data_IF_452347919429
#
_entry.id   IF_452347919429
#
_cell.length_a   1.000
_cell.length_b   1.000
_cell.length_c   1.000
_cell.angle_alpha   90.00
_cell.angle_beta   90.00
_cell.angle_gamma   90.00
#
_symmetry.space_group_name_H-M   'P 1'
#
loop_
_entity.id
_entity.type
_entity.pdbx_description
1 polymer ?
#
# COMPACT_ATOMS: atom_id res chain seq x y z
N UNK A 1 -13.60 8.64 21.72
CA UNK A 1 -13.27 7.45 20.31
C UNK A 1 -12.05 6.82 20.64
N UNK A 2 -11.04 6.62 21.10
CA UNK A 2 -10.14 5.43 21.59
C UNK A 2 -10.71 4.78 22.62
N UNK A 3 -12.10 5.06 23.09
CA UNK A 3 -12.54 4.40 24.05
C UNK A 3 -13.31 2.96 24.26
N UNK A 4 -13.59 2.88 22.84
CA UNK A 4 -14.70 1.64 21.95
C UNK A 4 -13.42 0.70 21.64
N UNK A 5 -12.07 0.46 21.64
CA UNK A 5 -11.32 -0.65 21.06
C UNK A 5 -10.83 -1.34 22.03
N UNK A 6 -11.34 -2.42 21.55
CA UNK A 6 -10.89 -3.73 22.72
C UNK A 6 -9.18 -3.59 22.68
N UNK A 7 -8.85 -4.12 23.86
CA UNK A 7 -7.29 -3.56 24.46
C UNK A 7 -6.29 -4.40 23.34
N UNK A 8 -7.34 -5.77 22.66
CA UNK A 8 -6.17 -5.94 21.69
C UNK A 8 -6.11 -5.50 20.65
N UNK A 9 -6.74 -5.06 20.16
CA UNK A 9 -6.66 -4.07 18.97
C UNK A 9 -5.64 -3.13 19.09
N UNK A 10 -5.65 -2.44 20.28
CA UNK A 10 -4.76 -0.99 20.92
C UNK A 10 -3.79 -1.82 21.18
N UNK A 11 -3.02 -3.11 21.77
CA UNK A 11 -2.27 -3.85 21.09
C UNK A 11 -1.25 -3.72 20.13
N UNK A 12 -2.56 -3.84 18.76
CA UNK A 12 -1.80 -4.02 17.48
C UNK A 12 -1.83 -2.56 16.69
N UNK A 13 -2.83 -1.65 17.22
CA UNK A 13 -2.41 -0.15 16.84
C UNK A 13 -0.95 0.23 17.40
N UNK A 14 -0.75 -0.01 18.80
CA UNK A 14 0.37 0.99 19.46
C UNK A 14 1.39 0.81 18.64
N UNK A 15 2.06 -0.44 18.06
CA UNK A 15 3.38 -0.56 17.15
C UNK A 15 3.29 0.21 15.61
N UNK A 16 2.41 0.21 14.99
CA UNK A 16 1.82 0.63 14.18
C UNK A 16 1.82 2.10 13.91
N UNK A 17 1.40 3.14 15.33
CA UNK A 17 1.33 4.44 15.43
C UNK A 17 2.54 4.87 16.29
N UNK A 18 3.33 3.81 16.66
CA UNK A 18 4.62 4.13 16.89
C UNK A 18 5.04 4.45 15.53
N UNK A 19 5.89 3.60 14.97
CA UNK A 19 6.73 2.74 13.44
C UNK A 19 5.47 4.76 12.95
N UNK A 20 4.79 5.17 13.15
CA UNK A 20 3.90 6.38 12.26
C UNK A 20 4.82 7.49 12.58
N UNK A 21 4.37 7.33 13.94
CA UNK A 21 5.49 8.91 15.38
C UNK A 21 7.16 8.77 14.40
N UNK A 22 7.86 7.59 14.32
CA UNK A 22 8.70 7.73 14.12
C UNK A 22 9.13 8.31 12.45
N UNK A 23 8.22 7.73 12.11
CA UNK A 23 8.18 8.10 10.14
C UNK A 23 8.11 9.76 10.00
N UNK A 24 7.43 10.45 10.69
CA UNK A 24 7.15 11.75 11.01
C UNK A 24 8.36 12.52 11.64
N UNK A 25 8.55 12.33 12.94
CA UNK A 25 9.56 13.04 14.23
C UNK A 25 10.90 12.86 13.57
N UNK A 26 11.65 13.72 13.97
CA UNK A 26 13.03 13.24 13.46
C UNK A 26 14.03 13.04 14.70
N UNK A 27 13.52 11.81 15.20
CA UNK A 27 14.61 11.31 15.61
C UNK A 27 15.68 11.32 15.73
N UNK A 28 16.10 10.93 14.54
CA UNK A 28 17.84 10.51 13.86
C UNK A 28 18.85 12.10 13.82
N UNK A 29 19.93 12.31 14.58
CA UNK A 29 20.83 13.15 14.58
C UNK A 29 21.81 12.56 13.59
N UNK A 30 21.90 12.98 12.34
CA UNK A 30 22.84 12.75 11.21
C UNK A 30 23.56 14.63 11.10
N UNK A 31 25.02 14.09 11.14
CA UNK A 31 25.54 15.59 10.88
C UNK A 31 25.15 16.88 11.94
N UNK A 32 24.90 17.08 12.96
CA UNK A 32 23.58 18.03 13.33
C UNK A 32 22.85 18.30 12.93
N UNK A 33 21.58 17.45 11.81
CA UNK A 33 20.79 18.02 11.51
C UNK A 33 19.59 16.75 12.02
N UNK A 34 18.35 17.31 12.28
CA UNK A 34 17.69 16.02 13.10
C UNK A 34 16.84 15.85 11.62
N UNK A 35 16.54 14.27 11.26
CA UNK A 35 16.42 14.05 10.22
C UNK A 35 15.20 12.62 10.40
N UNK A 36 13.83 13.08 10.37
CA UNK A 36 12.88 12.15 10.44
C UNK A 36 12.95 10.85 9.23
N UNK A 37 12.21 9.61 9.48
CA UNK A 37 12.25 8.36 7.93
C UNK A 37 11.92 8.70 7.25
N UNK A 38 10.89 9.03 7.11
CA UNK A 38 9.94 10.22 5.76
C UNK A 38 11.39 10.58 4.60
N UNK A 39 12.09 11.49 4.98
CA UNK A 39 13.29 12.19 4.59
C UNK A 39 14.69 10.83 4.30
N UNK A 40 14.27 9.39 4.10
CA UNK A 40 14.95 8.92 3.57
C UNK A 40 14.28 8.08 2.53
N UNK A 41 15.34 8.46 1.02
CA UNK A 41 14.59 7.34 -0.21
C UNK A 41 14.40 6.14 0.11
N UNK A 42 13.25 5.30 -0.30
CA UNK A 42 13.13 4.02 -0.71
C UNK A 42 12.50 3.73 0.72
N UNK A 43 12.55 4.18 2.11
CA UNK A 43 12.59 3.71 3.31
C UNK A 43 11.07 4.01 3.59
N UNK A 44 10.79 5.43 2.97
CA UNK A 44 9.27 5.81 2.79
C UNK A 44 8.50 5.27 2.50
N UNK A 45 7.92 4.82 0.91
CA UNK A 45 7.20 4.16 0.47
C UNK A 45 6.91 2.74 1.26
N UNK A 46 8.18 2.03 1.77
CA UNK A 46 8.20 0.80 2.64
C UNK A 46 7.03 0.95 3.26
N UNK A 47 7.40 1.78 4.33
CA UNK A 47 7.15 2.35 5.58
C UNK A 47 5.18 2.66 5.04
N UNK A 48 5.06 3.28 3.93
CA UNK A 48 3.65 3.62 4.23
C UNK A 48 3.22 2.25 3.83
N UNK A 49 3.89 1.46 3.27
CA UNK A 49 2.66 0.51 2.63
C UNK A 49 2.38 -0.62 3.86
N UNK A 50 3.50 -0.74 4.27
CA UNK A 50 3.56 -1.70 5.92
C UNK A 50 2.33 -0.90 6.49
N UNK A 51 2.37 0.07 7.05
CA UNK A 51 1.31 1.11 7.97
C UNK A 51 0.28 0.99 7.06
N UNK A 52 -0.53 1.12 5.97
CA UNK A 52 -1.62 1.34 5.23
C UNK A 52 -2.14 -0.52 5.57
N UNK A 53 -1.12 -1.54 4.71
CA UNK A 53 -1.44 -2.98 4.60
C UNK A 53 -2.01 -3.45 5.91
N UNK A 54 -1.24 -3.11 7.16
CA UNK A 54 -1.79 -3.65 8.51
C UNK A 54 -3.15 -2.57 8.89
N UNK A 55 -3.25 -1.58 8.83
CA UNK A 55 -4.23 -0.69 8.78
C UNK A 55 -6.02 -0.58 8.63
N UNK A 56 -5.57 -1.12 6.95
CA UNK A 56 -6.73 -1.50 6.10
C UNK A 56 -7.43 -2.80 5.90
N UNK A 57 -6.05 -3.87 6.44
CA UNK A 57 -6.73 -5.48 6.27
C UNK A 57 -6.64 -5.77 7.81
N UNK A 58 -5.98 -5.38 9.32
CA UNK A 58 -5.74 -6.12 10.38
C UNK A 58 -7.22 -5.49 10.83
N UNK A 59 -7.49 -3.90 10.86
CA UNK A 59 -8.15 -3.46 11.46
C UNK A 59 -9.86 -4.61 11.76
N UNK A 60 -10.05 -4.66 10.05
CA UNK A 60 -11.39 -5.27 10.06
C UNK A 60 -11.38 -6.56 10.48
N UNK A 61 -10.18 -7.43 9.78
CA UNK A 61 -10.22 -8.79 10.47
C UNK A 61 -10.50 -9.14 11.87
N UNK A 62 -9.89 -8.07 12.71
CA UNK A 62 -10.13 -8.26 14.11
C UNK A 62 -11.33 -7.93 14.57
N UNK A 63 -12.08 -6.79 14.26
CA UNK A 63 -13.44 -6.30 14.28
C UNK A 63 -14.34 -7.77 13.84
N UNK A 64 -14.14 -8.33 13.12
CA UNK A 64 -15.27 -9.83 12.77
C UNK A 64 -14.78 -10.90 13.12
N UNK A 65 -13.59 -11.09 13.61
CA UNK A 65 -13.03 -12.11 14.51
C UNK A 65 -13.04 -11.61 16.06
N UNK A 66 -14.43 -12.15 16.85
CA UNK A 66 -14.70 -11.95 18.39
C UNK A 66 -13.58 -13.19 18.94
N UNK A 67 -12.93 -13.87 18.60
CA UNK A 67 -11.70 -14.70 18.86
C UNK A 67 -10.63 -14.37 18.54
N UNK A 68 -9.55 -14.75 19.22
CA UNK A 68 -7.70 -14.55 19.21
C UNK A 68 -7.54 -14.51 17.86
N UNK A 69 -6.41 -13.37 17.54
CA UNK A 69 -5.63 -13.44 15.99
C UNK A 69 -5.32 -15.33 16.37
N UNK A 70 -5.87 -15.49 14.95
CA UNK A 70 -5.73 -17.17 14.58
C UNK A 70 -4.74 -16.39 13.59
N UNK A 71 -3.38 -16.22 13.87
CA UNK A 71 -2.58 -16.30 12.85
C UNK A 71 -2.28 -17.38 11.86
N UNK A 72 -3.54 -17.57 11.14
CA UNK A 72 -4.01 -18.45 10.02
C UNK A 72 -3.19 -18.07 8.57
N UNK A 73 -2.55 -18.80 8.08
CA UNK A 73 -1.99 -18.76 6.71
C UNK A 73 -2.70 -17.87 5.85
N UNK A 74 -4.05 -17.84 5.80
CA UNK A 74 -4.97 -16.61 5.08
C UNK A 74 -4.60 -15.02 5.61
N UNK A 75 -4.60 -14.41 7.00
CA UNK A 75 -4.25 -13.55 7.11
C UNK A 75 -2.47 -12.94 7.24
N UNK A 76 -1.84 -13.44 7.20
CA UNK A 76 -0.67 -13.46 6.30
C UNK A 76 -0.56 -13.12 4.97
N UNK A 77 -1.72 -14.21 3.76
CA UNK A 77 -1.42 -13.58 2.24
C UNK A 77 -2.72 -12.23 2.15
N UNK A 78 -3.44 -11.74 3.30
CA UNK A 78 -4.26 -10.84 3.23
C UNK A 78 -3.23 -9.40 3.51
N UNK A 79 -2.94 -9.76 4.18
CA UNK A 79 -1.58 -8.79 4.32
C UNK A 79 -0.39 -8.54 3.49
N UNK A 80 -0.24 -9.39 3.10
CA UNK A 80 1.17 -9.31 2.14
C UNK A 80 0.59 -8.85 0.68
N UNK A 81 -0.71 -9.37 0.40
CA UNK A 81 -1.17 -8.81 -1.10
C UNK A 81 -1.48 -7.39 -1.02
N UNK A 82 -2.06 -7.15 0.42
CA UNK A 82 -2.20 -5.50 0.36
C UNK A 82 -1.06 -4.57 0.58
N UNK A 83 -0.03 -5.52 1.11
CA UNK A 83 1.38 -4.44 1.07
C UNK A 83 1.99 -4.62 -0.07
N UNK A 84 1.83 -5.45 -1.18
CA UNK A 84 1.93 -5.83 -2.66
C UNK A 84 1.17 -4.18 -3.54
N UNK A 85 0.17 -4.05 -3.14
CA UNK A 85 -0.84 -3.33 -3.54
C UNK A 85 -0.17 -1.85 -3.45
N UNK A 86 -0.32 -1.46 -2.43
CA UNK A 86 0.13 -0.50 -1.28
C UNK A 86 0.92 -0.13 -1.60
N UNK A 87 2.23 -0.68 -2.01
CA UNK A 87 3.36 -0.47 -2.97
C UNK A 87 3.66 -0.55 -4.17
N UNK A 88 2.53 -1.09 -4.78
CA UNK A 88 3.14 -0.82 -6.56
C UNK A 88 2.13 0.40 -6.62
N UNK A 89 0.81 0.89 -5.90
CA UNK A 89 0.16 2.38 -6.03
C UNK A 89 0.99 3.47 -5.49
N UNK A 90 1.65 3.35 -5.03
CA UNK A 90 2.72 4.33 -3.66
C UNK A 90 3.88 5.07 -4.96
N UNK A 91 4.82 3.80 -5.90
CA UNK A 91 5.57 4.22 -7.19
C UNK A 91 5.27 5.41 -7.67
N UNK A 92 3.78 5.32 -8.37
CA UNK A 92 3.59 6.75 -9.00
C UNK A 92 3.49 7.72 -8.52
N UNK A 93 3.99 8.12 -6.94
CA UNK A 93 4.04 9.23 -6.43
C UNK A 93 5.64 9.75 -6.54
N UNK A 94 6.16 8.67 -6.43
CA UNK A 94 8.05 8.97 -6.68
C UNK A 94 7.78 9.61 -7.99
N UNK A 95 7.33 9.21 -8.45
CA UNK A 95 7.48 9.44 -10.88
C UNK A 95 6.77 10.70 -10.63
N UNK A 96 5.97 11.19 -9.88
CA UNK A 96 5.00 12.50 -10.02
C UNK A 96 6.49 13.86 -9.47
N UNK A 97 7.14 13.20 -8.07
CA UNK A 97 7.96 14.12 -7.39
C UNK A 97 9.39 14.44 -8.31
N UNK A 98 9.50 13.15 -9.38
CA UNK A 98 10.64 13.25 -9.73
C UNK A 98 11.52 14.85 -10.37
N UNK A 99 10.28 15.43 -10.25
CA UNK A 99 11.18 16.64 -11.19
C UNK A 99 11.96 17.47 -10.27
N UNK A 100 11.20 17.63 -8.65
CA UNK A 100 11.84 18.29 -7.59
C UNK A 100 12.85 16.92 -6.80
N UNK A 101 12.62 15.97 -7.13
CA UNK A 101 13.41 15.20 -6.33
C UNK A 101 15.18 15.70 -6.97
N UNK A 102 15.10 15.37 -8.19
CA UNK A 102 16.70 15.70 -9.24
C UNK A 102 16.79 16.76 -8.78
N UNK A 103 16.05 17.60 -8.84
CA UNK A 103 16.87 19.46 -8.38
C UNK A 103 17.48 19.66 -7.28
N UNK A 104 16.46 18.50 -5.85
CA UNK A 104 16.88 18.24 -4.98
C UNK A 104 18.06 17.17 -4.36
N UNK A 105 18.85 16.44 -5.45
CA UNK A 105 19.59 15.78 -5.69
C UNK A 105 18.84 14.61 -4.29
N UNK A 106 17.46 14.30 -4.43
CA UNK A 106 17.18 12.84 -3.81
C UNK A 106 17.03 11.84 -4.53
N UNK A 107 17.95 10.47 -3.79
CA UNK A 107 17.86 9.54 -4.67
C UNK A 107 16.55 8.70 -5.10
N UNK A 108 15.15 9.08 -5.33
CA UNK A 108 13.94 7.69 -5.20
C UNK A 108 14.30 6.91 -6.17
N UNK A 109 13.50 6.07 -6.49
CA UNK A 109 13.58 4.80 -7.57
C UNK A 109 13.06 5.47 -8.69
N UNK A 110 12.59 5.87 -8.91
CA UNK A 110 12.54 6.60 -10.36
C UNK A 110 13.76 7.66 -10.79
N UNK A 111 14.48 8.14 -9.64
CA UNK A 111 15.43 9.10 -9.81
C UNK A 111 17.06 8.08 -9.83
N UNK A 112 16.73 6.25 -9.67
CA UNK A 112 17.93 5.50 -9.66
C UNK A 112 17.75 5.06 -11.51
N UNK A 113 16.52 4.42 -11.55
CA UNK A 113 16.29 3.47 -12.65
C UNK A 113 15.57 4.00 -13.36
N UNK A 114 15.21 5.04 -13.63
CA UNK A 114 14.14 6.01 -14.24
C UNK A 114 12.47 5.50 -14.31
N UNK A 115 11.15 6.07 -14.91
CA UNK A 115 10.21 6.35 -14.67
C UNK A 115 10.27 5.03 -15.49
N UNK A 116 10.29 4.60 -16.94
CA UNK A 116 9.91 3.43 -17.36
C UNK A 116 9.92 2.27 -16.31
N UNK A 117 11.27 2.32 -15.92
CA UNK A 117 11.60 0.88 -15.21
C UNK A 117 10.46 1.05 -13.57
N UNK A 118 10.47 1.93 -13.41
CA UNK A 118 9.34 2.07 -11.92
C UNK A 118 8.34 1.88 -12.27
N UNK A 119 7.85 2.17 -13.23
CA UNK A 119 6.67 0.99 -14.00
C UNK A 119 6.23 0.60 -13.68
N UNK A 120 7.30 -0.67 -14.38
CA UNK A 120 7.21 -2.08 -14.67
C UNK A 120 7.25 -2.56 -13.24
N UNK A 121 8.17 -2.19 -12.55
CA UNK A 121 8.04 -2.81 -10.96
C UNK A 121 6.99 -2.61 -10.18
N UNK A 122 5.95 -1.26 -10.50
CA UNK A 122 4.68 -1.20 -10.26
C UNK A 122 3.81 -2.29 -10.79
N UNK A 123 4.00 -2.64 -12.41
CA UNK A 123 3.07 -3.16 -12.75
C UNK A 123 3.42 -5.11 -11.93
N UNK A 124 4.37 -5.28 -12.72
CA UNK A 124 5.27 -6.42 -11.34
C UNK A 124 4.69 -7.20 -10.07
N UNK A 125 4.41 -6.06 -9.20
CA UNK A 125 3.94 -5.65 -7.93
C UNK A 125 2.51 -6.04 -8.18
N UNK A 126 2.34 -5.40 -9.36
CA UNK A 126 0.31 -6.39 -9.08
C UNK A 126 0.47 -7.32 -9.69
N UNK A 127 1.19 -7.63 -10.57
CA UNK A 127 1.15 -9.24 -10.93
C UNK A 127 1.35 -10.59 -9.57
N UNK A 128 2.67 -9.95 -9.05
CA UNK A 128 2.62 -10.94 -8.04
C UNK A 128 1.37 -11.23 -7.21
N UNK A 129 0.86 -9.60 -6.90
CA UNK A 129 -0.63 -9.56 -5.53
C UNK A 129 -1.55 -10.77 -6.53
N UNK A 130 -1.68 -10.12 -7.99
CA UNK A 130 -2.68 -11.34 -8.34
C UNK A 130 -2.58 -12.85 -8.42
N UNK A 131 -1.13 -13.36 -8.62
CA UNK A 131 -0.85 -14.73 -7.89
C UNK A 131 -1.02 -15.44 -6.69
N UNK A 132 -0.66 -14.01 -5.50
CA UNK A 132 -1.24 -14.55 -4.63
C UNK A 132 -2.94 -14.84 -4.53
N UNK A 133 -3.42 -13.96 -5.06
CA UNK A 133 -5.62 -13.94 -4.95
C UNK A 133 -5.64 -15.41 -5.54
N UNK A 134 -4.99 -15.53 -6.61
CA UNK A 134 -5.19 -16.75 -7.67
C UNK A 134 -4.99 -17.84 -6.38
N UNK A 135 -3.95 -18.07 -5.41
CA UNK A 135 -3.98 -18.83 -4.65
C UNK A 135 -4.49 -18.82 -4.07
N UNK A 136 -5.08 -18.02 -3.12
CA UNK A 136 -6.36 -17.92 -2.25
C UNK A 136 -7.89 -18.59 -2.69
N UNK A 137 -8.02 -18.38 -4.18
CA UNK A 137 -8.94 -18.76 -4.65
C UNK A 137 -8.96 -20.25 -4.83
N UNK A 138 -7.65 -20.89 -4.79
CA UNK A 138 -7.31 -22.54 -4.58
C UNK A 138 -7.59 -22.89 -3.71
N UNK A 139 -7.47 -21.80 -2.56
CA UNK A 139 -7.52 -22.45 -1.20
C UNK A 139 -8.60 -22.21 -0.86
N UNK A 140 -9.91 -22.11 -1.50
CA UNK A 140 -11.32 -21.45 -1.42
C UNK A 140 -11.40 -20.53 -0.01
N UNK A 141 -10.83 -19.76 -0.05
CA UNK A 141 -10.20 -18.35 0.98
C UNK A 141 -11.22 -17.32 0.45
N UNK A 142 -11.55 -17.47 -0.84
CA UNK A 142 -12.02 -16.24 -1.81
C UNK A 142 -13.37 -16.95 -2.66
N UNK A 143 -14.53 -15.98 -2.86
CA UNK A 143 -14.73 -16.80 -4.06
C UNK A 143 -14.31 -16.34 -5.03
N UNK A 144 -15.24 -17.23 -6.27
CA UNK A 144 -14.84 -16.42 -8.01
C UNK A 144 -14.97 -15.18 -7.85
N UNK A 145 -16.19 -14.70 -7.61
CA UNK A 145 -16.64 -13.13 -7.41
C UNK A 145 -15.83 -12.55 -7.33
N UNK A 146 -15.39 -12.44 -5.97
CA UNK A 146 -14.24 -11.62 -5.55
C UNK A 146 -13.08 -11.39 -6.28
N UNK A 147 -12.74 -13.33 -6.91
CA UNK A 147 -11.06 -13.02 -7.58
C UNK A 147 -11.34 -11.93 -8.67
N UNK A 148 -12.91 -12.25 -9.73
CA UNK A 148 -13.26 -11.62 -10.96
C UNK A 148 -12.92 -10.07 -10.37
N UNK A 149 -13.58 -9.65 -9.45
CA UNK A 149 -13.64 -7.64 -9.02
C UNK A 149 -12.89 -7.59 -8.50
N UNK A 150 -11.85 -8.46 -8.53
CA UNK A 150 -10.07 -7.85 -7.99
C UNK A 150 -9.48 -7.90 -9.07
N UNK A 151 -9.63 -8.85 -10.06
CA UNK A 151 -8.74 -8.79 -11.36
C UNK A 151 -9.32 -7.24 -12.06
N UNK A 152 -10.39 -7.35 -12.23
CA UNK A 152 -10.98 -6.04 -13.54
C UNK A 152 -10.20 -4.76 -12.32
N UNK A 153 -10.60 -4.50 -10.63
CA UNK A 153 -9.75 -3.26 -10.57
C UNK A 153 -8.40 -3.21 -10.33
N UNK A 154 -8.06 -4.40 -10.79
CA UNK A 154 -6.38 -4.82 -10.71
C UNK A 154 -6.06 -3.72 -12.01
N UNK A 155 -6.67 -4.48 -12.96
CA UNK A 155 -6.25 -3.83 -14.33
C UNK A 155 -6.36 -2.72 -14.79
N UNK A 156 -7.76 -1.86 -14.35
CA UNK A 156 -8.12 -0.50 -14.08
C UNK A 156 -6.70 -0.32 -13.53
N UNK A 157 -6.23 -0.25 -11.98
CA UNK A 157 -5.05 0.18 -11.52
C UNK A 157 -3.42 0.00 -12.36
N UNK A 158 -3.58 -1.17 -13.44
CA UNK A 158 -2.34 -0.86 -13.81
C UNK A 158 -2.52 -0.10 -15.50
N UNK A 159 -3.06 0.28 -15.87
CA UNK A 159 -3.52 0.64 -16.82
C UNK A 159 -3.46 2.30 -16.29
N UNK A 160 -4.29 2.93 -15.14
CA UNK A 160 -3.46 3.88 -14.37
C UNK A 160 -1.89 4.29 -14.15
N UNK A 161 -1.18 3.32 -14.01
CA UNK A 161 -0.13 3.10 -13.11
C UNK A 161 0.84 3.60 -14.51
N UNK A 162 0.38 2.59 -15.71
CA UNK A 162 0.75 2.92 -16.81
C UNK A 162 0.97 3.92 -18.02
N UNK A 163 -0.01 5.02 -17.26
CA UNK A 163 0.05 6.18 -17.52
C UNK A 163 0.66 7.32 -16.34
N UNK A 164 1.79 7.03 -15.76
CA UNK A 164 2.02 7.64 -14.63
C UNK A 164 3.38 8.61 -15.47
N UNK A 165 3.25 10.00 -15.34
CA UNK A 165 4.29 10.67 -16.14
C UNK A 165 4.32 12.06 -14.99
N UNK A 166 5.78 12.44 -14.82
CA UNK A 166 5.90 13.87 -14.18
C UNK A 166 4.97 14.82 -14.56
N UNK A 167 4.62 14.68 -16.14
CA UNK A 167 4.05 15.61 -15.89
C UNK A 167 2.23 15.75 -15.97
N UNK A 168 1.82 14.87 -15.54
CA UNK A 168 0.68 14.77 -15.18
C UNK A 168 0.17 15.79 -13.99
N UNK A 169 -0.90 16.06 -13.95
CA UNK A 169 -1.52 16.55 -12.76
C UNK A 169 -1.85 15.86 -11.21
N UNK A 170 -1.80 16.54 -10.33
CA UNK A 170 -1.54 16.09 -8.79
C UNK A 170 -2.71 15.11 -8.75
N UNK A 171 -3.87 15.81 -9.45
CA UNK A 171 -5.49 14.66 -9.07
C UNK A 171 -5.10 13.75 -9.93
N UNK A 172 -4.46 13.41 -10.80
CA UNK A 172 -4.05 12.06 -10.98
C UNK A 172 -3.78 10.83 -10.47
N UNK A 173 -2.93 11.56 -9.25
CA UNK A 173 -2.02 10.59 -8.51
C UNK A 173 -2.84 10.67 -6.84
N UNK A 174 -3.82 11.86 -6.37
CA UNK A 174 -4.34 11.66 -5.59
C UNK A 174 -5.50 11.63 -5.24
N UNK A 175 -6.14 11.58 -6.64
CA UNK A 175 -7.39 11.51 -7.09
C UNK A 175 -7.74 9.89 -7.88
N UNK A 176 -7.45 9.64 -8.76
CA UNK A 176 -7.26 8.75 -9.30
C UNK A 176 -6.17 7.52 -9.46
N UNK A 177 -4.88 7.45 -9.00
CA UNK A 177 -3.72 6.65 -8.21
C UNK A 177 -4.25 6.18 -6.88
N UNK A 178 -5.05 7.38 -5.94
CA UNK A 178 -4.80 6.70 -4.96
C UNK A 178 -6.30 6.28 -4.33
N UNK A 179 -7.18 6.26 -5.33
CA UNK A 179 -8.80 6.23 -5.56
C UNK A 179 -8.98 4.59 -5.98
N UNK A 180 -7.39 4.12 -6.35
CA UNK A 180 -7.69 2.54 -6.73
C UNK A 180 -8.09 2.08 -5.43
N UNK A 181 -7.81 2.33 -4.26
CA UNK A 181 -8.00 2.05 -2.77
C UNK A 181 -9.25 1.60 -2.60
N UNK A 182 -9.89 2.52 -3.10
CA UNK A 182 -11.41 2.50 -2.80
C UNK A 182 -12.56 1.90 -4.11
N UNK A 183 -11.89 2.06 -5.47
CA UNK A 183 -11.94 1.00 -6.65
C UNK A 183 -11.98 -0.79 -6.34
N UNK A 184 -10.89 -0.88 -5.45
CA UNK A 184 -10.74 -2.10 -4.87
C UNK A 184 -11.76 -2.58 -3.96
N UNK A 185 -12.30 -2.05 -2.93
CA UNK A 185 -13.71 -2.19 -1.85
C UNK A 185 -15.11 -1.92 -2.71
N UNK A 186 -15.39 -0.88 -3.84
CA UNK A 186 -16.40 -0.77 -4.34
C UNK A 186 -16.38 -2.33 -5.50
N UNK A 187 -15.47 -2.78 -6.27
CA UNK A 187 -15.90 -3.63 -7.06
C UNK A 187 -15.87 -4.87 -6.62
N UNK A 188 -15.41 -5.09 -5.23
CA UNK A 188 -15.64 -6.70 -4.23
C UNK A 188 -17.09 -6.11 -3.96
N UNK A 189 -17.68 -5.37 -3.44
CA UNK A 189 -18.91 -4.76 -2.73
C UNK A 189 -20.15 -4.88 -4.06
N UNK A 190 -19.84 -4.29 -5.05
CA UNK A 190 -20.43 -4.85 -6.76
C UNK A 190 -20.68 -6.10 -6.82
N UNK A 191 -19.29 -6.67 -6.93
CA UNK A 191 -19.60 -8.58 -7.11
C UNK A 191 -20.47 -9.36 -6.27
N UNK A 192 -20.63 -9.01 -5.27
CA UNK A 192 -20.78 -9.97 -3.79
C UNK A 192 -22.80 -9.47 -3.66
N UNK A 193 -23.10 -8.47 -4.40
CA UNK A 193 -24.41 -8.19 -3.95
C UNK A 193 -25.29 -7.82 -5.43
#
# INVERSE_FOLDING_TARGET
MLFFLSFQLLKFIAPLAFLSIFYVVPFFNLNGKKIALRNYPYIKIIIIAIVWSFVTTALPFLNHSNDMFDYNQNFILLITEQFLFILAITLPFDIRDLRYDLAANVKTIPAKIGVKKTIVLSELLLVVFMILKYYQLNLNHISYEQFTATSIALFITGILIAFSSPKRPELFFSGLIEGTMVLMYLAVLIFEY
#
